data_IF_282251568295
#
_entry.id   IF_282251568295
#
_cell.length_a   1.000
_cell.length_b   1.000
_cell.length_c   1.000
_cell.angle_alpha   90.00
_cell.angle_beta   90.00
_cell.angle_gamma   90.00
#
_symmetry.space_group_name_H-M   'P 1'
#
loop_
_entity.id
_entity.type
_entity.pdbx_description
1 polymer ?
#
# COMPACT_ATOMS: atom_id res chain seq x y z
N UNK A 1 -24.15 -5.70 19.24
CA UNK A 1 -23.78 -6.34 17.94
C UNK A 1 -23.76 -5.39 16.38
N UNK A 2 -24.16 -3.89 16.90
CA UNK A 2 -24.77 -3.14 15.30
C UNK A 2 -23.32 -2.13 15.70
N UNK A 3 -22.47 -1.74 16.96
CA UNK A 3 -21.37 -1.54 17.08
C UNK A 3 -20.28 -2.26 16.03
N UNK A 4 -19.88 -3.31 16.38
CA UNK A 4 -19.30 -4.28 15.28
C UNK A 4 -18.97 -4.22 13.92
N UNK A 5 -20.14 -3.39 13.26
CA UNK A 5 -19.65 -3.13 12.39
C UNK A 5 -19.75 -1.69 11.65
N UNK A 6 -18.94 -1.02 12.44
CA UNK A 6 -19.44 0.41 11.88
C UNK A 6 -17.93 0.70 11.22
N UNK A 7 -18.88 -0.14 9.78
CA UNK A 7 -18.19 0.11 8.11
C UNK A 7 -17.49 1.45 7.49
N UNK A 8 -17.96 2.48 8.42
CA UNK A 8 -16.89 3.71 8.39
C UNK A 8 -15.49 3.48 9.35
N UNK A 9 -15.57 3.49 10.22
CA UNK A 9 -14.08 3.13 10.88
C UNK A 9 -13.04 2.18 10.19
N UNK A 10 -14.31 0.79 9.41
CA UNK A 10 -13.28 -0.25 8.91
C UNK A 10 -12.82 0.07 7.70
N UNK A 11 -13.70 1.02 6.90
CA UNK A 11 -13.41 1.30 5.49
C UNK A 11 -12.03 2.48 6.17
N UNK A 12 -11.57 3.24 6.65
CA UNK A 12 -10.66 4.31 6.78
C UNK A 12 -9.72 3.15 7.36
N UNK A 13 -9.96 1.88 8.26
CA UNK A 13 -8.85 1.27 8.61
C UNK A 13 -8.51 0.68 7.28
N UNK A 14 -8.97 0.11 6.66
CA UNK A 14 -8.74 -0.93 5.35
C UNK A 14 -8.24 0.28 4.30
N UNK A 15 -8.19 1.45 4.59
CA UNK A 15 -7.37 2.36 3.57
C UNK A 15 -5.94 2.52 3.96
N UNK A 16 -6.19 2.73 5.49
CA UNK A 16 -4.72 2.95 5.85
C UNK A 16 -3.92 1.81 5.69
N UNK A 17 -4.58 0.66 6.10
CA UNK A 17 -3.56 -0.46 5.75
C UNK A 17 -3.39 -0.59 4.57
N UNK A 18 -4.10 -0.87 3.22
CA UNK A 18 -3.48 -1.09 2.57
C UNK A 18 -3.14 0.03 1.46
N UNK A 19 -3.47 1.21 1.65
CA UNK A 19 -2.00 2.28 1.54
C UNK A 19 -0.26 2.09 1.91
N UNK A 20 -0.76 1.93 3.46
CA UNK A 20 0.79 1.37 3.68
C UNK A 20 1.53 -0.02 2.83
N UNK A 21 0.69 -1.13 2.72
CA UNK A 21 0.40 -2.38 2.07
C UNK A 21 1.55 -2.21 1.05
N UNK A 22 0.30 -1.41 -0.12
CA UNK A 22 1.26 -0.61 -1.08
C UNK A 22 2.59 -0.02 -1.48
N UNK A 23 2.75 0.92 -0.54
CA UNK A 23 4.04 1.39 -0.14
C UNK A 23 4.89 0.67 0.21
N UNK A 24 4.60 -0.26 1.03
CA UNK A 24 5.75 -0.57 1.93
C UNK A 24 6.71 -1.84 0.86
N UNK A 25 5.02 -2.77 0.03
CA UNK A 25 5.67 -3.75 -0.86
C UNK A 25 6.71 -3.39 -1.77
N UNK A 26 6.13 -1.98 -2.32
CA UNK A 26 6.55 -1.59 -3.54
C UNK A 26 8.16 -0.80 -3.56
N UNK A 27 8.49 -0.72 -2.36
CA UNK A 27 9.59 -0.24 -2.23
C UNK A 27 10.45 -1.26 -1.65
N UNK A 28 9.63 -2.00 -1.22
CA UNK A 28 10.79 -3.63 -1.08
C UNK A 28 10.96 -4.25 -1.94
N UNK A 29 10.06 -3.76 -3.35
CA UNK A 29 10.14 -4.55 -4.61
C UNK A 29 11.93 -3.83 -5.60
N UNK A 30 11.46 -2.55 -5.45
CA UNK A 30 12.49 -1.61 -5.86
C UNK A 30 13.70 -1.86 -4.94
N UNK A 31 14.02 -2.16 -3.77
CA UNK A 31 15.22 -2.32 -2.77
C UNK A 31 15.50 -3.68 -3.72
N UNK A 32 15.12 -4.77 -3.88
CA UNK A 32 15.12 -5.97 -4.33
C UNK A 32 15.86 -5.84 -5.91
N UNK A 33 14.79 -5.41 -6.75
CA UNK A 33 15.19 -5.14 -7.90
C UNK A 33 16.75 -4.25 -7.97
N UNK A 34 17.00 -3.36 -6.80
CA UNK A 34 18.33 -2.57 -7.23
C UNK A 34 19.25 -3.40 -6.77
N UNK A 35 19.35 -4.41 -6.08
CA UNK A 35 19.95 -5.63 -5.47
C UNK A 35 20.70 -6.95 -6.73
N UNK A 36 19.60 -6.62 -7.96
CA UNK A 36 19.16 -8.01 -8.95
C UNK A 36 18.73 -9.13 -8.53
N UNK A 37 18.16 -9.20 -7.59
CA UNK A 37 17.33 -10.05 -7.01
C UNK A 37 15.78 -9.68 -7.62
N UNK A 38 15.67 -11.11 -8.79
CA UNK A 38 14.79 -11.30 -8.87
C UNK A 38 13.90 -12.23 -8.34
N UNK A 39 12.77 -12.63 -8.73
CA UNK A 39 11.43 -14.14 -7.88
C UNK A 39 11.97 -15.16 -8.88
N UNK A 40 12.15 -16.06 -8.07
CA UNK A 40 12.76 -17.72 -8.98
C UNK A 40 11.16 -17.85 -9.26
N UNK A 41 11.55 -18.21 -10.86
CA UNK A 41 10.31 -18.84 -11.67
C UNK A 41 9.46 -17.79 -12.09
N UNK A 42 9.48 -16.59 -11.85
CA UNK A 42 8.78 -15.61 -12.90
C UNK A 42 9.42 -14.93 -13.74
N UNK A 43 8.47 -14.44 -14.86
CA UNK A 43 8.75 -14.56 -16.27
C UNK A 43 8.66 -12.80 -16.54
N UNK A 44 8.07 -12.50 -15.49
CA UNK A 44 8.36 -10.70 -15.60
C UNK A 44 9.09 -9.80 -15.14
N UNK A 45 9.66 -9.09 -15.97
CA UNK A 45 10.36 -7.74 -15.71
C UNK A 45 9.56 -7.20 -14.35
N UNK A 46 10.60 -6.21 -14.13
CA UNK A 46 10.46 -5.22 -12.87
C UNK A 46 10.44 -4.09 -13.91
N UNK A 47 8.90 -3.43 -13.45
CA UNK A 47 8.22 -2.14 -13.83
C UNK A 47 8.81 -1.07 -13.12
N UNK A 48 9.87 -0.34 -13.18
CA UNK A 48 10.04 0.34 -12.03
C UNK A 48 9.47 2.02 -12.03
N UNK A 49 8.85 2.49 -13.00
CA UNK A 49 7.93 3.05 -13.17
C UNK A 49 6.26 2.88 -12.61
N UNK A 50 5.98 1.85 -12.80
CA UNK A 50 4.45 1.30 -11.97
C UNK A 50 4.43 1.47 -10.46
N UNK A 51 5.81 1.06 -10.03
CA UNK A 51 6.06 0.80 -8.51
C UNK A 51 6.56 2.14 -8.05
N UNK A 52 6.70 3.19 -8.65
CA UNK A 52 7.04 4.47 -7.93
C UNK A 52 5.50 4.97 -7.99
N UNK A 53 4.99 5.03 -9.87
CA UNK A 53 3.25 5.40 -9.30
C UNK A 53 2.75 4.72 -8.57
N UNK A 54 2.69 3.24 -7.58
CA UNK A 54 1.67 2.63 -6.96
C UNK A 54 2.07 3.03 -5.17
N UNK A 55 3.24 3.54 -5.25
CA UNK A 55 4.26 4.42 -4.10
C UNK A 55 3.17 5.29 -3.79
N UNK A 56 3.22 6.45 -4.57
CA UNK A 56 2.40 7.65 -4.84
C UNK A 56 1.07 7.28 -4.43
N UNK A 57 0.26 6.70 -5.02
CA UNK A 57 -1.27 6.18 -4.93
C UNK A 57 -1.00 5.80 -3.24
N UNK A 58 -0.91 4.61 -2.84
CA UNK A 58 -0.19 4.35 -1.74
C UNK A 58 -0.33 4.97 -0.61
N UNK A 59 0.86 5.68 -0.14
CA UNK A 59 1.03 7.19 -0.06
C UNK A 59 -0.07 8.04 0.21
N UNK A 60 -1.06 8.44 -0.92
CA UNK A 60 -2.62 9.07 -0.76
C UNK A 60 -3.49 8.63 -0.37
N UNK A 61 -3.81 7.36 -0.35
CA UNK A 61 -4.41 6.54 0.15
C UNK A 61 -4.28 6.42 1.97
N UNK A 62 -3.12 6.19 2.19
CA UNK A 62 -2.45 5.68 3.82
C UNK A 62 -2.71 7.04 4.33
N UNK A 63 -2.47 8.32 3.71
CA UNK A 63 -2.52 9.80 4.36
C UNK A 63 -4.03 10.21 4.61
N UNK A 64 -4.92 9.48 3.61
CA UNK A 64 -6.61 9.68 3.75
C UNK A 64 -6.52 8.94 5.17
N UNK A 65 -6.66 7.66 5.27
CA UNK A 65 -6.81 6.56 5.83
C UNK A 65 -6.66 7.16 7.28
N UNK A 66 -5.41 7.04 7.37
CA UNK A 66 -4.46 8.10 8.75
C UNK A 66 -5.37 9.35 8.70
N UNK A 67 -5.75 10.49 8.60
CA UNK A 67 -6.19 11.52 8.86
C UNK A 67 -7.52 11.67 9.24
N UNK A 68 -8.18 10.55 8.09
CA UNK A 68 -9.94 10.25 8.54
C UNK A 68 -10.01 9.67 9.89
N UNK A 69 -8.54 8.80 10.45
CA UNK A 69 -9.15 8.19 11.87
C UNK A 69 -8.56 8.91 12.74
N UNK A 70 -7.55 10.25 12.75
CA UNK A 70 -7.99 11.34 13.72
C UNK A 70 -8.66 12.42 13.94
N UNK A 71 -9.28 12.93 12.79
CA UNK A 71 -9.62 13.37 12.57
C UNK A 71 -11.83 13.40 13.09
N UNK A 72 -12.07 12.40 12.96
CA UNK A 72 -13.81 11.45 13.11
C UNK A 72 -13.55 11.02 14.49
#
# INVERSE_FOLDING_TARGET
>A
MQDILDLNLLIKQLALALGLAMVIGNLAAIWKHRRGERPKDEGGDFRPGLAAWLIGVGTLIALWGGISLLVD
#
